data_IF_237074413345
#
_entry.id   IF_237074413345
#
_cell.length_a   1.000
_cell.length_b   1.000
_cell.length_c   1.000
_cell.angle_alpha   90.00
_cell.angle_beta   90.00
_cell.angle_gamma   90.00
#
_symmetry.space_group_name_H-M   'P 1'
#
loop_
_entity.id
_entity.type
_entity.pdbx_description
1 polymer ?
#
# COMPACT_ATOMS: atom_id res chain seq x y z
N UNK A 1 0.12 36.35 -13.71
CA UNK A 1 0.40 37.57 -15.00
C UNK A 1 -0.52 36.67 -16.28
N UNK A 2 0.01 35.68 -17.07
CA UNK A 2 -0.76 35.21 -17.76
C UNK A 2 -2.23 34.83 -17.85
N UNK A 3 -2.89 34.53 -16.85
CA UNK A 3 -4.37 33.86 -16.69
C UNK A 3 -4.91 35.69 -16.59
N UNK A 4 -4.47 36.69 -16.06
CA UNK A 4 -5.55 38.15 -16.04
C UNK A 4 -5.13 38.31 -17.43
N UNK A 5 -3.73 38.35 -18.10
CA UNK A 5 -4.10 39.27 -19.49
C UNK A 5 -5.19 38.48 -20.74
N UNK A 6 -5.20 37.40 -20.59
CA UNK A 6 -6.43 36.50 -21.03
C UNK A 6 -7.62 37.27 -20.59
N UNK A 7 -7.65 37.42 -19.50
CA UNK A 7 -9.08 37.80 -18.89
C UNK A 7 -9.47 39.46 -19.48
N UNK A 8 -8.23 40.24 -19.71
CA UNK A 8 -8.25 41.55 -19.77
C UNK A 8 -8.67 41.63 -21.14
N UNK A 9 -8.30 40.86 -22.30
CA UNK A 9 -8.44 40.94 -23.78
C UNK A 9 -10.33 39.92 -23.40
N UNK A 10 -10.86 39.52 -23.32
CA UNK A 10 -11.97 39.27 -23.11
C UNK A 10 -12.51 40.12 -22.82
N UNK A 11 -12.35 40.86 -21.98
CA UNK A 11 -13.19 41.71 -21.05
C UNK A 11 -13.10 42.85 -22.42
N UNK A 12 -12.08 43.72 -22.83
CA UNK A 12 -12.26 44.34 -23.52
C UNK A 12 -12.69 44.32 -25.09
N UNK A 13 -12.49 43.09 -25.28
CA UNK A 13 -13.65 42.09 -26.46
C UNK A 13 -15.27 42.44 -26.32
N UNK A 14 -15.93 42.22 -24.92
CA UNK A 14 -16.73 42.31 -24.34
C UNK A 14 -17.18 43.92 -24.68
N UNK A 15 -16.20 44.72 -23.68
CA UNK A 15 -16.65 46.38 -24.01
C UNK A 15 -16.54 46.48 -24.84
N UNK A 16 -15.69 46.34 -26.32
CA UNK A 16 -15.69 46.57 -27.39
C UNK A 16 -17.39 45.90 -28.32
N UNK A 17 -17.77 45.24 -27.67
CA UNK A 17 -18.86 44.78 -28.53
C UNK A 17 -20.57 45.76 -27.74
N UNK A 18 -20.23 45.49 -26.37
CA UNK A 18 -21.54 46.50 -25.92
C UNK A 18 -21.49 48.21 -25.80
N UNK A 19 -20.56 48.77 -25.78
CA UNK A 19 -20.36 49.96 -25.76
C UNK A 19 -19.70 50.45 -27.62
N UNK A 20 -18.93 49.39 -28.00
CA UNK A 20 -18.98 49.79 -29.46
C UNK A 20 -17.52 51.07 -29.59
N UNK A 21 -17.42 51.50 -30.40
CA UNK A 21 -15.44 52.31 -30.47
C UNK A 21 -15.60 53.96 -29.95
N UNK A 22 -16.19 53.96 -29.01
CA UNK A 22 -16.92 55.07 -28.45
C UNK A 22 -16.36 55.37 -26.78
N UNK A 23 -16.12 56.14 -26.41
CA UNK A 23 -15.39 56.49 -25.28
C UNK A 23 -16.79 56.88 -24.41
N UNK A 24 -17.87 56.85 -24.63
CA UNK A 24 -19.05 57.39 -24.09
C UNK A 24 -19.85 56.36 -23.24
N UNK A 25 -19.24 55.95 -22.58
CA UNK A 25 -19.17 55.46 -20.94
C UNK A 25 -20.99 55.97 -20.63
N UNK A 26 -21.74 55.70 -20.68
CA UNK A 26 -23.47 56.38 -20.34
C UNK A 26 -23.87 55.19 -19.88
N UNK A 27 -25.22 55.54 -19.14
CA UNK A 27 -25.98 54.03 -19.06
C UNK A 27 -26.07 53.71 -19.92
N UNK A 28 -25.91 52.90 -20.53
CA UNK A 28 -26.42 52.05 -21.79
C UNK A 28 -27.87 51.28 -21.25
N UNK A 29 -28.83 51.32 -21.63
CA UNK A 29 -30.11 50.96 -21.69
C UNK A 29 -30.39 49.99 -23.14
N UNK A 30 -29.42 49.26 -22.79
CA UNK A 30 -28.78 47.95 -23.86
C UNK A 30 -30.27 47.31 -23.31
N UNK A 31 -30.26 46.95 -21.93
CA UNK A 31 -31.48 45.48 -21.87
C UNK A 31 -32.85 46.56 -22.47
N UNK A 32 -33.18 47.69 -22.33
CA UNK A 32 -34.69 48.23 -22.47
C UNK A 32 -34.61 48.19 -24.10
N UNK A 33 -33.58 48.86 -24.83
CA UNK A 33 -33.77 48.97 -26.33
C UNK A 33 -33.82 47.12 -26.72
N UNK A 34 -33.16 46.16 -25.87
CA UNK A 34 -33.45 44.73 -26.82
C UNK A 34 -34.50 44.15 -26.59
N UNK A 35 -35.41 44.81 -24.78
CA UNK A 35 -37.30 44.59 -24.38
C UNK A 35 -37.95 45.17 -25.70
N UNK A 36 -37.86 45.96 -26.48
CA UNK A 36 -38.11 47.14 -27.25
C UNK A 36 -38.28 46.50 -28.41
N UNK A 37 -37.11 46.01 -28.98
CA UNK A 37 -36.75 45.65 -29.99
C UNK A 37 -37.43 44.01 -30.05
N UNK A 38 -37.53 43.08 -28.98
CA UNK A 38 -38.39 41.97 -28.61
C UNK A 38 -39.44 42.14 -28.81
N UNK A 39 -40.23 42.65 -28.16
CA UNK A 39 -41.74 43.46 -28.30
C UNK A 39 -41.72 43.73 -29.70
N UNK A 40 -41.40 44.43 -30.44
CA UNK A 40 -41.55 44.79 -31.37
C UNK A 40 -41.51 43.86 -32.39
N UNK A 41 -40.81 42.84 -32.25
CA UNK A 41 -40.54 41.33 -33.56
C UNK A 41 -41.81 40.57 -32.64
N UNK A 42 -41.72 40.49 -31.75
CA UNK A 42 -43.06 39.64 -30.82
C UNK A 42 -44.28 40.07 -32.06
N UNK A 43 -44.69 41.52 -31.68
CA UNK A 43 -45.85 41.98 -32.51
C UNK A 43 -45.98 41.93 -33.91
N UNK A 44 -44.93 41.78 -34.57
CA UNK A 44 -44.30 41.25 -36.04
C UNK A 44 -44.68 39.90 -36.39
N UNK A 45 -44.10 39.21 -35.40
CA UNK A 45 -44.31 37.48 -35.38
C UNK A 45 -46.34 37.08 -35.88
N UNK A 46 -46.47 37.73 -34.72
CA UNK A 46 -48.03 37.72 -34.52
C UNK A 46 -49.00 37.83 -35.54
N UNK A 47 -48.49 39.51 -36.29
CA UNK A 47 -49.43 39.66 -37.17
C UNK A 47 -48.96 39.16 -38.56
N UNK A 48 -47.65 38.75 -38.47
CA UNK A 48 -47.18 37.70 -40.33
C UNK A 48 -46.63 36.55 -39.80
N UNK A 49 -47.99 35.58 -39.94
CA UNK A 49 -47.68 34.13 -39.65
C UNK A 49 -46.51 33.53 -40.65
N UNK A 50 -46.06 33.69 -41.94
CA UNK A 50 -44.36 33.67 -42.34
C UNK A 50 -43.62 33.95 -41.72
N UNK A 51 -43.35 34.91 -41.03
CA UNK A 51 -42.37 35.34 -40.03
C UNK A 51 -42.70 34.58 -38.79
N UNK A 52 -43.54 34.37 -38.33
CA UNK A 52 -43.43 33.47 -36.90
C UNK A 52 -42.77 31.93 -37.54
N UNK A 53 -43.60 31.39 -38.43
CA UNK A 53 -42.32 30.32 -39.15
C UNK A 53 -41.13 29.85 -39.19
N UNK A 54 -40.73 31.10 -39.75
CA UNK A 54 -39.23 31.33 -39.88
C UNK A 54 -38.51 31.39 -38.52
N UNK A 55 -39.15 32.14 -37.55
CA UNK A 55 -38.39 31.83 -36.24
C UNK A 55 -38.92 30.24 -35.74
N UNK A 56 -39.39 29.75 -35.93
CA UNK A 56 -39.33 28.49 -35.53
C UNK A 56 -38.34 27.63 -36.23
N UNK A 57 -38.51 28.01 -37.44
CA UNK A 57 -37.39 26.79 -38.06
C UNK A 57 -36.00 27.31 -37.82
N UNK A 58 -35.62 28.85 -37.58
CA UNK A 58 -34.27 29.05 -36.65
C UNK A 58 -34.14 28.44 -35.86
N UNK A 59 -35.12 28.42 -34.69
CA UNK A 59 -34.69 27.64 -33.39
C UNK A 59 -34.55 26.38 -33.72
N UNK A 60 -35.27 25.50 -34.59
CA UNK A 60 -34.86 24.57 -35.07
C UNK A 60 -33.86 23.76 -35.71
N UNK A 61 -33.18 25.04 -36.64
CA UNK A 61 -32.37 25.12 -37.16
C UNK A 61 -30.59 25.34 -36.33
N UNK A 62 -30.97 25.96 -35.31
CA UNK A 62 -30.07 26.11 -34.12
C UNK A 62 -29.92 24.37 -33.52
N UNK A 63 -30.73 24.09 -32.82
CA UNK A 63 -31.15 22.47 -32.78
C UNK A 63 -30.01 21.64 -33.45
N UNK A 64 -30.25 21.50 -34.93
CA UNK A 64 -30.07 20.84 -35.60
C UNK A 64 -28.22 21.51 -35.89
N UNK A 65 -27.88 22.41 -35.67
CA UNK A 65 -26.31 22.72 -35.51
C UNK A 65 -25.64 22.72 -34.39
N UNK A 66 -26.11 21.89 -33.06
CA UNK A 66 -25.50 21.85 -32.37
C UNK A 66 -24.83 20.28 -32.73
N UNK A 67 -23.57 20.03 -32.51
CA UNK A 67 -22.48 19.32 -32.61
C UNK A 67 -23.24 17.78 -32.13
N UNK A 68 -23.34 17.79 -31.17
CA UNK A 68 -23.94 16.71 -30.09
C UNK A 68 -25.01 16.40 -30.60
N UNK A 69 -26.28 17.21 -31.29
CA UNK A 69 -27.85 16.58 -31.81
C UNK A 69 -27.03 15.93 -32.51
N UNK A 70 -26.39 15.70 -33.89
CA UNK A 70 -25.68 14.98 -35.26
C UNK A 70 -25.46 13.75 -34.93
N UNK A 71 -24.31 14.09 -34.25
CA UNK A 71 -24.04 12.23 -33.31
C UNK A 71 -25.14 11.48 -32.47
N UNK A 72 -25.95 12.09 -32.12
CA UNK A 72 -27.23 11.37 -31.83
C UNK A 72 -28.08 10.89 -32.43
N UNK A 73 -28.42 11.50 -33.74
CA UNK A 73 -29.60 11.19 -34.78
C UNK A 73 -29.65 10.39 -35.42
N UNK A 74 -28.56 9.21 -35.60
CA UNK A 74 -28.91 7.66 -36.23
C UNK A 74 -27.68 7.47 -36.39
N UNK A 75 -26.70 6.22 -35.25
CA UNK A 75 -25.97 5.93 -36.36
C UNK A 75 -26.81 4.86 -36.96
N UNK A 76 -26.41 4.66 -38.50
CA UNK A 76 -27.48 3.83 -39.72
C UNK A 76 -27.19 2.17 -38.85
N UNK A 77 -28.14 1.41 -39.17
CA UNK A 77 -28.38 0.29 -38.25
C UNK A 77 -27.00 -0.79 -39.41
N UNK A 78 -26.80 -0.17 -40.88
CA UNK A 78 -25.23 -0.88 -41.35
C UNK A 78 -23.91 -0.50 -40.47
N UNK A 79 -23.87 0.56 -39.97
CA UNK A 79 -23.05 1.35 -38.93
C UNK A 79 -22.49 0.34 -37.69
N UNK A 80 -24.04 -0.07 -37.46
CA UNK A 80 -23.81 -0.49 -35.73
C UNK A 80 -23.09 -2.20 -36.03
N UNK A 81 -23.76 -2.55 -37.20
CA UNK A 81 -23.49 -4.01 -37.39
C UNK A 81 -21.91 -4.10 -37.64
N UNK A 82 -21.44 -3.04 -38.47
CA UNK A 82 -19.89 -3.15 -38.90
C UNK A 82 -19.07 -2.73 -37.50
N UNK A 83 -20.23 -1.88 -36.80
CA UNK A 83 -19.00 -1.65 -35.31
C UNK A 83 -19.23 -2.84 -34.12
N UNK A 84 -20.40 -3.58 -34.32
CA UNK A 84 -20.74 -4.81 -33.69
C UNK A 84 -19.19 -5.63 -34.24
N UNK A 85 -19.14 -5.88 -35.40
CA UNK A 85 -18.13 -7.05 -35.48
C UNK A 85 -16.97 -6.49 -35.60
N UNK A 86 -16.60 -5.28 -36.19
CA UNK A 86 -14.82 -4.66 -35.58
C UNK A 86 -14.81 -4.94 -34.45
N UNK A 87 -15.78 -4.49 -33.35
CA UNK A 87 -15.16 -4.44 -31.46
C UNK A 87 -15.98 -6.03 -30.90
N UNK A 88 -15.80 -6.97 -31.84
CA UNK A 88 -16.28 -8.43 -31.35
C UNK A 88 -15.44 -9.00 -30.49
N UNK A 89 -13.95 -8.85 -30.77
CA UNK A 89 -13.13 -9.61 -30.24
C UNK A 89 -12.93 -8.85 -28.73
N UNK A 90 -13.10 -7.49 -28.57
CA UNK A 90 -12.86 -6.59 -27.79
C UNK A 90 -14.53 -6.88 -26.27
N UNK A 91 -15.26 -6.95 -27.04
CA UNK A 91 -16.15 -7.33 -26.38
C UNK A 91 -16.35 -9.13 -25.87
N UNK A 92 -15.85 -9.93 -26.21
CA UNK A 92 -16.03 -11.16 -26.16
C UNK A 92 -14.68 -11.19 -24.71
N UNK A 93 -13.00 -10.17 -24.84
CA UNK A 93 -12.69 -9.72 -24.23
C UNK A 93 -12.75 -9.27 -22.74
N UNK A 94 -13.65 -8.42 -22.73
CA UNK A 94 -14.43 -7.43 -21.73
C UNK A 94 -15.53 -8.67 -20.90
N UNK A 95 -16.02 -9.57 -21.77
CA UNK A 95 -17.41 -10.68 -21.04
C UNK A 95 -16.13 -11.53 -20.33
N UNK A 96 -14.94 -12.24 -20.94
CA UNK A 96 -14.18 -12.97 -20.41
C UNK A 96 -13.54 -12.43 -18.79
N UNK A 97 -12.73 -11.27 -18.75
CA UNK A 97 -12.72 -10.40 -17.82
C UNK A 97 -14.15 -10.04 -16.65
N UNK A 98 -14.90 -10.09 -16.74
CA UNK A 98 -16.11 -9.50 -16.01
C UNK A 98 -16.55 -11.15 -15.53
N UNK A 99 -16.16 -11.92 -16.44
CA UNK A 99 -16.61 -13.50 -15.95
C UNK A 99 -15.75 -14.24 -14.66
N UNK A 100 -14.48 -13.47 -15.11
CA UNK A 100 -12.86 -13.64 -13.72
C UNK A 100 -13.79 -12.75 -12.74
N UNK A 101 -13.90 -11.65 -12.71
CA UNK A 101 -14.14 -10.42 -11.78
C UNK A 101 -15.76 -10.92 -10.92
N UNK A 102 -16.16 -11.51 -11.24
CA UNK A 102 -17.78 -11.82 -10.81
C UNK A 102 -17.77 -13.38 -10.05
N UNK A 103 -16.25 -14.25 -10.97
CA UNK A 103 -15.82 -15.24 -9.83
C UNK A 103 -15.29 -14.77 -8.63
N UNK A 104 -14.19 -14.13 -8.62
CA UNK A 104 -13.79 -13.00 -7.48
C UNK A 104 -14.52 -12.65 -6.42
N UNK A 105 -15.82 -12.52 -7.15
CA UNK A 105 -16.94 -11.53 -5.76
C UNK A 105 -17.06 -12.52 -4.67
N UNK A 106 -17.32 -13.80 -5.40
CA UNK A 106 -17.68 -14.64 -3.81
C UNK A 106 -16.10 -14.76 -2.73
N UNK A 107 -14.87 -14.51 -3.33
CA UNK A 107 -13.88 -14.56 -2.36
C UNK A 107 -13.64 -13.58 -1.32
N UNK A 108 -14.37 -12.16 -1.77
CA UNK A 108 -14.45 -11.02 -1.09
C UNK A 108 -15.26 -11.36 0.16
N UNK A 109 -16.54 -12.27 0.09
CA UNK A 109 -17.52 -12.24 0.78
C UNK A 109 -17.05 -13.92 2.05
N UNK A 110 -15.68 -14.04 1.62
CA UNK A 110 -15.42 -15.14 2.26
C UNK A 110 -15.26 -14.84 4.29
N UNK A 111 -15.62 -15.79 4.92
CA UNK A 111 -15.99 -16.08 6.13
C UNK A 111 -14.67 -15.78 6.52
N UNK A 112 -13.19 -16.16 6.42
CA UNK A 112 -11.80 -15.77 6.73
C UNK A 112 -11.33 -14.48 7.04
N UNK A 113 -12.02 -13.74 5.54
CA UNK A 113 -12.16 -12.06 5.69
C UNK A 113 -12.55 -11.19 6.47
N UNK A 114 -14.18 -11.69 6.40
CA UNK A 114 -14.62 -11.38 7.70
C UNK A 114 -14.29 -11.83 9.17
N UNK A 115 -13.43 -13.04 9.37
CA UNK A 115 -12.94 -12.81 10.84
C UNK A 115 -11.39 -12.59 10.92
N UNK A 116 -11.03 -11.47 9.75
CA UNK A 116 -9.80 -11.13 10.23
C UNK A 116 -9.73 -10.42 11.42
N UNK A 117 -10.69 -9.50 11.72
CA UNK A 117 -10.62 -8.54 13.01
C UNK A 117 -10.28 -9.25 14.15
N UNK A 118 -11.36 -10.39 14.18
CA UNK A 118 -11.32 -11.47 15.34
C UNK A 118 -9.80 -11.72 15.62
N UNK A 119 -9.50 -12.76 14.50
CA UNK A 119 -7.85 -12.77 14.73
C UNK A 119 -6.84 -11.82 14.80
N UNK A 120 -6.91 -10.69 14.42
CA UNK A 120 -5.83 -9.22 15.10
C UNK A 120 -5.86 -8.93 15.96
N UNK A 121 -7.30 -8.98 17.31
CA UNK A 121 -7.40 -8.82 18.32
C UNK A 121 -6.85 -9.97 19.19
N UNK A 122 -6.80 -10.72 18.35
CA UNK A 122 -5.68 -12.03 19.54
C UNK A 122 -4.40 -11.98 19.14
N UNK A 123 -3.95 -12.10 17.96
CA UNK A 123 -3.19 -11.16 17.63
C UNK A 123 -2.15 -9.85 17.99
N UNK A 124 -3.11 -8.98 18.73
CA UNK A 124 -2.43 -7.61 19.13
C UNK A 124 -2.19 -8.12 20.90
N UNK A 125 -2.84 -9.03 21.18
CA UNK A 125 -3.02 -9.43 22.64
C UNK A 125 -1.57 -10.34 22.82
N UNK A 126 -1.38 -11.39 21.64
CA UNK A 126 0.06 -12.00 21.84
C UNK A 126 1.03 -11.06 21.71
N UNK A 127 1.30 -10.13 20.55
CA UNK A 127 2.16 -9.34 20.56
C UNK A 127 2.68 -8.54 21.60
N UNK A 128 1.61 -8.00 22.93
CA UNK A 128 1.45 -7.09 24.09
C UNK A 128 2.45 -8.48 24.78
N UNK A 129 1.80 -9.62 24.68
CA UNK A 129 2.50 -10.43 25.80
C UNK A 129 3.87 -10.68 25.25
N UNK A 130 4.02 -10.47 24.21
CA UNK A 130 5.48 -11.27 23.66
C UNK A 130 6.68 -9.98 24.17
N UNK A 131 5.99 -8.78 23.91
CA UNK A 131 6.61 -7.33 24.03
C UNK A 131 7.15 -7.59 25.81
N UNK A 132 6.53 -7.96 26.84
CA UNK A 132 6.41 -7.99 28.13
C UNK A 132 7.23 -9.09 28.39
N UNK A 133 7.27 -10.20 27.91
CA UNK A 133 8.48 -11.90 27.95
C UNK A 133 9.43 -11.10 27.44
N UNK A 134 9.74 -10.22 26.27
CA UNK A 134 11.20 -9.72 26.22
C UNK A 134 11.69 -9.10 26.66
N UNK A 135 10.78 -7.83 27.16
CA UNK A 135 11.46 -6.82 28.12
C UNK A 135 11.58 -7.51 29.73
N UNK A 136 10.86 -8.46 29.97
CA UNK A 136 11.33 -9.53 31.14
C UNK A 136 12.85 -10.27 30.86
N UNK A 137 12.38 -11.05 30.00
CA UNK A 137 13.97 -11.91 29.62
C UNK A 137 15.05 -10.78 29.83
N UNK A 138 15.21 -9.97 29.00
CA UNK A 138 16.08 -8.86 29.21
C UNK A 138 16.62 -8.39 30.41
N UNK A 139 15.92 -8.29 31.13
CA UNK A 139 15.97 -7.88 32.39
C UNK A 139 16.68 -8.97 33.27
N UNK A 140 15.60 -10.27 33.94
CA UNK A 140 16.48 -11.07 34.09
C UNK A 140 17.94 -11.38 33.77
N UNK A 141 18.00 -11.71 32.45
CA UNK A 141 19.62 -11.77 31.48
C UNK A 141 20.64 -10.98 32.21
N UNK A 142 20.04 -9.58 32.49
CA UNK A 142 21.18 -8.38 33.31
C UNK A 142 21.11 -8.48 34.25
N UNK A 143 20.02 -9.04 35.32
CA UNK A 143 20.13 -9.50 36.65
C UNK A 143 21.23 -10.20 37.10
N UNK A 144 20.99 -11.59 35.88
CA UNK A 144 21.86 -13.01 36.48
C UNK A 144 23.40 -12.22 35.54
N UNK A 145 23.71 -11.40 34.77
CA UNK A 145 24.62 -10.63 34.67
C UNK A 145 25.54 -9.62 35.72
N UNK A 146 24.62 -9.03 36.34
CA UNK A 146 24.67 -8.07 37.69
C UNK A 146 25.07 -8.91 38.37
N UNK A 147 24.33 -9.82 38.91
CA UNK A 147 24.55 -10.70 40.28
C UNK A 147 25.64 -11.46 40.00
N UNK A 148 25.70 -11.95 38.67
CA UNK A 148 26.88 -12.88 37.86
C UNK A 148 28.34 -12.44 38.28
N UNK A 149 28.30 -11.37 38.55
CA UNK A 149 29.70 -10.20 38.94
C UNK A 149 30.09 -10.11 40.44
N UNK A 150 29.00 -10.24 40.98
CA UNK A 150 29.31 -10.53 42.39
C UNK A 150 29.41 -12.22 42.95
N UNK A 151 28.79 -12.57 42.32
CA UNK A 151 28.63 -14.19 42.42
C UNK A 151 30.29 -14.85 41.85
N UNK A 152 31.40 -14.49 42.42
CA UNK A 152 32.60 -15.48 41.88
C UNK A 152 32.38 -16.69 42.18
N UNK A 153 31.43 -17.39 42.78
CA UNK A 153 31.33 -18.71 43.24
C UNK A 153 31.00 -19.60 41.59
N UNK A 154 29.96 -18.67 40.80
CA UNK A 154 29.42 -19.67 39.92
C UNK A 154 30.61 -19.59 38.45
N UNK A 155 31.24 -19.07 38.72
CA UNK A 155 33.05 -19.20 37.48
C UNK A 155 33.44 -20.38 38.24
N UNK A 156 33.88 -20.04 39.99
CA UNK A 156 34.76 -20.63 40.41
C UNK A 156 34.32 -22.03 40.64
N UNK A 157 33.19 -22.53 40.82
CA UNK A 157 32.55 -24.23 40.38
C UNK A 157 32.74 -24.66 38.93
N UNK A 158 32.84 -23.53 37.73
CA UNK A 158 32.58 -23.85 36.54
C UNK A 158 34.24 -24.22 36.06
N UNK A 159 35.17 -23.94 36.85
CA UNK A 159 36.94 -24.10 36.82
C UNK A 159 37.19 -25.07 38.19
N UNK A 160 36.34 -25.38 39.32
CA UNK A 160 37.12 -26.04 40.58
C UNK A 160 36.03 -27.72 40.32
N UNK A 161 35.35 -27.70 39.61
CA UNK A 161 34.50 -28.98 39.16
C UNK A 161 35.79 -29.89 38.61
N UNK A 162 36.34 -29.44 37.07
CA UNK A 162 37.29 -29.99 36.43
C UNK A 162 38.40 -30.53 37.20
N UNK A 163 39.42 -29.35 38.44
CA UNK A 163 40.33 -29.55 38.63
C UNK A 163 40.01 -30.25 39.99
N UNK A 164 39.06 -30.65 40.59
CA UNK A 164 38.37 -31.76 41.74
C UNK A 164 38.71 -33.28 40.86
N UNK A 165 38.03 -33.01 39.46
CA UNK A 165 37.61 -34.81 39.06
C UNK A 165 39.63 -35.09 38.22
N UNK A 166 40.57 -34.03 37.99
CA UNK A 166 41.58 -34.12 37.57
C UNK A 166 42.25 -34.65 39.09
N UNK A 167 42.16 -34.32 39.95
CA UNK A 167 42.63 -34.88 41.15
C UNK A 167 42.35 -36.08 41.26
N UNK A 168 41.34 -36.47 41.50
CA UNK A 168 40.75 -37.82 42.14
C UNK A 168 41.26 -39.17 40.79
N UNK A 169 41.43 -38.07 39.35
CA UNK A 169 41.59 -39.38 38.80
C UNK A 169 43.01 -39.55 38.88
N UNK A 170 43.92 -38.73 38.71
CA UNK A 170 45.58 -38.77 38.70
C UNK A 170 45.71 -40.03 40.50
N UNK A 171 44.90 -39.33 41.32
CA UNK A 171 45.02 -40.21 42.59
C UNK A 171 44.80 -41.94 42.49
N UNK A 172 43.85 -41.88 41.64
CA UNK A 172 43.16 -43.42 40.39
C UNK A 172 44.61 -43.85 40.09
N UNK A 173 44.82 -42.97 39.36
CA UNK A 173 46.07 -43.37 38.63
C UNK A 173 47.30 -44.16 39.38
N UNK A 174 48.11 -43.22 40.45
CA UNK A 174 48.74 -43.42 41.06
C UNK A 174 48.66 -44.68 41.87
N UNK A 175 47.41 -44.85 42.29
CA UNK A 175 47.26 -45.97 43.48
C UNK A 175 46.95 -47.55 42.31
N UNK A 176 46.85 -47.65 40.89
CA UNK A 176 46.78 -48.37 40.39
C UNK A 176 48.03 -48.73 39.29
N UNK A 177 49.42 -47.48 39.71
CA UNK A 177 50.59 -47.67 39.41
C UNK A 177 51.33 -48.51 40.65
N UNK A 178 51.11 -48.77 41.74
CA UNK A 178 51.35 -48.85 43.20
C UNK A 178 50.76 -50.42 43.21
N UNK A 179 49.72 -50.81 43.08
CA UNK A 179 49.23 -52.37 42.27
C UNK A 179 50.09 -53.16 41.88
N UNK A 180 50.79 -52.51 40.83
CA UNK A 180 51.42 -53.63 40.00
C UNK A 180 50.22 -54.39 38.43
N UNK A 181 49.65 -53.32 37.72
CA UNK A 181 48.40 -53.52 37.15
C UNK A 181 49.52 -53.31 35.72
N UNK A 182 50.33 -54.02 35.47
CA UNK A 182 51.45 -54.13 34.43
C UNK A 182 50.49 -54.63 33.29
N UNK A 183 50.52 -54.12 31.82
CA UNK A 183 49.93 -54.35 30.95
C UNK A 183 48.40 -53.59 30.21
N UNK A 184 48.66 -53.04 29.00
CA UNK A 184 47.31 -52.70 28.06
C UNK A 184 46.92 -51.37 28.87
N UNK A 185 46.01 -51.39 29.95
CA UNK A 185 44.80 -50.81 30.34
C UNK A 185 45.84 -49.54 30.88
N UNK A 186 46.59 -49.33 30.82
CA UNK A 186 47.15 -48.10 31.92
C UNK A 186 47.89 -47.22 30.29
N UNK A 187 48.01 -47.09 29.43
CA UNK A 187 48.33 -46.59 28.05
C UNK A 187 46.97 -46.19 27.44
N UNK A 188 46.16 -46.89 27.51
CA UNK A 188 44.66 -46.48 27.24
C UNK A 188 43.95 -45.71 27.88
N UNK A 189 44.29 -45.86 29.18
CA UNK A 189 43.79 -44.96 30.10
C UNK A 189 44.75 -43.37 30.05
N UNK A 190 45.98 -43.37 29.81
CA UNK A 190 46.32 -42.36 30.02
C UNK A 190 46.12 -41.29 28.37
N UNK A 191 45.86 -41.95 27.35
CA UNK A 191 45.32 -41.43 26.14
C UNK A 191 44.41 -41.43 25.80
N UNK A 192 43.28 -42.13 26.33
CA UNK A 192 41.77 -41.44 26.41
C UNK A 192 41.88 -39.93 27.33
N UNK A 193 42.63 -39.81 28.80
CA UNK A 193 43.05 -38.66 29.29
C UNK A 193 43.26 -37.56 28.92
N UNK A 194 44.38 -37.92 28.12
CA UNK A 194 45.07 -36.86 27.64
C UNK A 194 43.86 -36.33 26.21
N UNK A 195 43.10 -37.16 25.54
CA UNK A 195 41.99 -36.54 24.65
C UNK A 195 41.04 -35.72 25.05
N UNK A 196 40.42 -36.47 26.19
CA UNK A 196 39.63 -35.62 27.05
C UNK A 196 39.61 -34.22 27.62
N UNK A 197 40.96 -34.36 28.24
CA UNK A 197 41.81 -32.99 28.49
C UNK A 197 41.75 -31.65 27.58
N UNK A 198 42.51 -32.54 26.13
CA UNK A 198 42.64 -31.75 24.82
C UNK A 198 41.72 -30.74 24.55
N UNK A 199 40.42 -31.79 24.25
CA UNK A 199 39.04 -31.50 23.94
C UNK A 199 38.49 -30.63 24.87
N UNK A 200 38.57 -30.80 26.19
CA UNK A 200 37.96 -29.40 27.01
C UNK A 200 38.96 -28.13 26.97
N UNK A 201 40.14 -28.44 26.78
CA UNK A 201 40.70 -27.12 26.74
C UNK A 201 40.66 -26.32 25.53
N UNK A 202 40.35 -26.90 24.23
CA UNK A 202 39.67 -26.55 23.36
C UNK A 202 38.49 -25.77 23.53
N UNK A 203 37.93 -26.54 24.37
CA UNK A 203 35.93 -26.06 24.44
C UNK A 203 36.46 -24.39 25.33
N UNK A 204 37.52 -24.49 25.90
CA UNK A 204 37.72 -23.18 26.88
C UNK A 204 38.55 -22.11 26.12
N UNK A 205 39.09 -22.00 25.09
CA UNK A 205 39.04 -21.14 24.27
C UNK A 205 38.33 -20.83 23.13
N UNK A 206 37.11 -21.63 22.71
CA UNK A 206 36.11 -21.29 22.25
C UNK A 206 35.20 -20.44 22.88
N UNK A 207 35.14 -20.10 24.51
CA UNK A 207 34.06 -19.61 25.43
C UNK A 207 34.77 -18.50 25.83
N UNK A 208 35.72 -18.02 25.31
CA UNK A 208 35.88 -16.89 25.91
C UNK A 208 35.21 -15.50 24.91
N UNK A 209 34.74 -14.00 25.90
CA UNK A 209 33.71 -13.37 24.69
C UNK A 209 35.16 -12.65 24.06
#
# INVERSE_FOLDING_TARGET
>A
MAATAGLQERVEALERRVFGAGAARGPHKAADGLVKVEVALGNIAVKRERIKILYKKIEDLIKYLDPQYIDRMAVPDAMKLQFILAEEQFILSQVALLEQANNLQLFLDSAHIKAAPDHAAKLQRLAQIHIQQQAGRVYYKQQVQDNGTSDGLTSARRHQVPLLIQSKCRRRMNLAEQRGIAGTYHSFLLQTFQLLFHRSALSFKRGKP
#
